data_IF_765835646960
#
_entry.id   IF_765835646960
#
_cell.length_a   1.000
_cell.length_b   1.000
_cell.length_c   1.000
_cell.angle_alpha   90.00
_cell.angle_beta   90.00
_cell.angle_gamma   90.00
#
_symmetry.space_group_name_H-M   'P 1'
#
loop_
_entity.id
_entity.type
_entity.pdbx_description
1 polymer ?
#
# COMPACT_ATOMS: atom_id res chain seq x y z
N UNK A 1 15.05 -0.70 3.81
CA UNK A 1 14.26 0.14 4.62
C UNK A 1 14.82 -0.53 6.34
N UNK A 2 14.71 0.41 7.00
CA UNK A 2 14.98 0.02 8.37
C UNK A 2 13.93 -0.85 8.98
N UNK A 3 14.22 -2.54 9.72
CA UNK A 3 12.90 -3.43 10.59
C UNK A 3 12.74 -2.56 11.85
N UNK A 4 13.17 -1.48 12.22
CA UNK A 4 12.75 -0.56 13.43
C UNK A 4 11.01 -0.12 13.04
N UNK A 5 11.08 -0.46 12.09
CA UNK A 5 9.65 0.44 11.52
C UNK A 5 8.66 -0.50 11.05
N UNK A 6 9.23 -1.91 10.86
CA UNK A 6 8.45 -3.09 10.41
C UNK A 6 6.66 -2.64 10.46
N UNK A 7 6.88 -3.11 11.75
CA UNK A 7 5.20 -2.84 12.48
C UNK A 7 4.61 -1.91 12.00
N UNK A 8 5.25 -0.45 11.46
CA UNK A 8 4.82 0.83 11.36
C UNK A 8 4.11 0.45 9.63
N UNK A 9 5.19 0.02 9.00
CA UNK A 9 5.11 0.20 7.58
C UNK A 9 3.73 -1.20 7.16
N UNK A 10 3.86 -1.81 8.35
CA UNK A 10 2.56 -3.05 8.23
C UNK A 10 1.45 -2.57 8.31
N UNK A 11 1.24 -1.62 8.95
CA UNK A 11 0.25 -1.23 9.96
C UNK A 11 -0.35 -0.05 8.59
N UNK A 12 0.50 0.46 7.73
CA UNK A 12 -0.03 1.55 7.26
C UNK A 12 -0.11 0.45 5.37
N UNK A 13 0.30 -0.05 5.13
CA UNK A 13 -0.20 -1.36 4.38
C UNK A 13 -1.59 -1.91 4.73
N UNK A 14 -2.17 -2.49 6.02
CA UNK A 14 -3.30 -2.81 6.12
C UNK A 14 -4.74 -1.47 6.15
N UNK A 15 -4.45 -0.51 6.42
CA UNK A 15 -4.89 0.88 6.34
C UNK A 15 -5.32 0.99 4.74
N UNK A 16 -4.16 1.05 4.17
CA UNK A 16 -4.50 1.43 2.32
C UNK A 16 -5.55 0.65 1.91
N UNK A 17 -5.22 -1.17 2.40
CA UNK A 17 -5.70 -1.80 1.58
C UNK A 17 -7.25 -1.52 2.32
N UNK A 18 -7.84 -1.76 3.53
CA UNK A 18 -9.03 -1.33 4.01
C UNK A 18 -9.61 0.06 3.43
N UNK A 19 -9.10 1.07 3.34
CA UNK A 19 -9.88 2.57 2.85
C UNK A 19 -9.94 2.16 1.06
N UNK A 20 -9.08 1.53 0.41
CA UNK A 20 -8.95 1.07 -0.94
C UNK A 20 -10.84 0.08 -1.04
N UNK A 21 -10.51 -0.78 -0.32
CA UNK A 21 -11.61 -1.19 -0.24
C UNK A 21 -13.18 -0.99 -0.24
N UNK A 22 -13.05 0.11 1.25
CA UNK A 22 -14.25 0.69 1.66
C UNK A 22 -14.48 2.34 -0.01
N UNK A 23 -13.44 2.67 -0.49
CA UNK A 23 -14.03 2.97 -1.44
C UNK A 23 -14.13 2.00 -3.18
N UNK A 24 -14.15 1.06 -3.05
CA UNK A 24 -14.49 0.43 -4.03
C UNK A 24 -13.49 -0.31 -4.60
N UNK A 25 -12.57 0.38 -4.83
CA UNK A 25 -11.07 0.20 -5.19
C UNK A 25 -10.80 -1.50 -5.21
N UNK A 26 -10.64 -2.32 -6.84
CA UNK A 26 -9.58 -2.70 -6.92
C UNK A 26 -8.28 -2.61 -6.52
N UNK A 27 -7.23 -3.48 -6.40
CA UNK A 27 -5.76 -3.35 -6.51
C UNK A 27 -5.55 -2.75 -7.55
N UNK A 28 -6.03 -3.60 -9.11
CA UNK A 28 -5.32 -2.97 -10.40
C UNK A 28 -6.10 -1.65 -10.06
N UNK A 29 -7.26 -1.47 -9.95
CA UNK A 29 -8.02 0.17 -10.42
C UNK A 29 -7.46 1.30 -9.56
N UNK A 30 -6.82 0.84 -8.09
CA UNK A 30 -5.56 1.88 -7.12
C UNK A 30 -4.62 2.19 -7.90
N UNK A 31 -3.77 0.94 -8.55
CA UNK A 31 -2.47 1.18 -9.20
C UNK A 31 -2.29 2.13 -10.22
N UNK A 32 -3.80 1.42 -10.99
CA UNK A 32 -3.53 2.39 -12.38
C UNK A 32 -3.63 4.14 -11.67
N UNK A 33 -4.69 4.51 -10.99
CA UNK A 33 -4.81 5.51 -10.38
C UNK A 33 -3.63 6.31 -9.76
N UNK A 34 -2.65 5.52 -8.92
CA UNK A 34 -1.62 6.39 -8.71
C UNK A 34 0.24 6.07 -9.70
N UNK A 35 -0.64 5.22 -10.65
CA UNK A 35 0.76 4.99 -11.93
C UNK A 35 1.86 4.07 -11.38
N UNK A 36 1.29 2.92 -10.92
CA UNK A 36 1.84 1.93 -10.33
C UNK A 36 1.47 0.48 -10.46
N UNK A 37 2.35 -0.36 -10.81
CA UNK A 37 1.86 -1.40 -11.25
C UNK A 37 1.11 -2.84 -9.83
N UNK A 38 -0.18 -3.12 -10.55
CA UNK A 38 -1.03 -4.22 -9.23
C UNK A 38 -0.12 -4.69 -8.15
N UNK A 39 1.29 -5.24 -8.97
CA UNK A 39 2.01 -6.12 -7.81
C UNK A 39 2.56 -5.31 -6.82
N UNK A 40 2.98 -4.12 -6.74
CA UNK A 40 3.30 -3.09 -5.88
C UNK A 40 2.20 -3.18 -4.91
N UNK A 41 0.65 -2.59 -5.15
CA UNK A 41 -0.26 -2.47 -4.20
C UNK A 41 -0.21 -3.37 -3.49
N UNK A 42 -0.45 -4.91 -4.21
CA UNK A 42 -0.34 -5.94 -3.46
C UNK A 42 0.71 -6.36 -2.18
N UNK A 43 1.89 -5.73 -2.36
CA UNK A 43 3.09 -5.75 -1.76
C UNK A 43 2.97 -5.29 -1.13
N UNK A 44 2.53 -3.77 -0.83
CA UNK A 44 1.92 -2.85 0.15
C UNK A 44 1.09 -3.61 0.88
N UNK A 45 0.34 -4.06 0.77
CA UNK A 45 -0.84 -4.43 1.49
C UNK A 45 -1.17 -5.66 2.27
N UNK A 46 0.62 -6.48 1.61
CA UNK A 46 0.46 -7.65 2.26
C UNK A 46 1.37 -7.56 3.69
N UNK A 47 0.44 -7.96 4.91
CA UNK A 47 0.64 -7.98 6.31
C UNK A 47 2.20 -9.15 6.11
N UNK A 48 2.71 -9.65 5.33
CA UNK A 48 4.04 -10.43 5.72
C UNK A 48 5.02 -9.80 4.92
N UNK A 49 4.68 -9.01 3.68
CA UNK A 49 6.02 -8.64 3.30
C UNK A 49 5.92 -7.05 3.75
N UNK A 50 7.61 -6.61 3.98
CA UNK A 50 8.17 -5.29 4.23
C UNK A 50 8.45 -4.57 3.40
N UNK A 51 7.37 -3.81 2.78
CA UNK A 51 7.31 -2.54 1.32
C UNK A 51 7.44 -1.28 1.71
N UNK A 52 8.54 -0.65 2.12
CA UNK A 52 7.84 0.90 2.00
C UNK A 52 7.22 1.71 1.14
N UNK A 53 7.04 2.07 1.71
CA UNK A 53 6.20 3.93 0.73
C UNK A 53 6.39 4.83 0.90
N UNK A 54 6.80 5.59 -0.23
CA UNK A 54 7.52 6.94 -0.30
C UNK A 54 6.20 7.56 0.11
N UNK A 55 6.55 8.73 0.67
CA UNK A 55 5.62 9.56 0.99
C UNK A 55 4.52 10.13 -0.57
N UNK A 56 5.44 10.53 -1.45
CA UNK A 56 4.72 10.41 -2.75
C UNK A 56 3.21 10.04 -3.20
N UNK A 57 4.00 8.24 -2.86
CA UNK A 57 2.73 7.71 -3.19
C UNK A 57 1.75 7.28 -1.89
N UNK A 58 1.92 7.65 -0.86
CA UNK A 58 1.23 7.74 0.34
C UNK A 58 -0.19 9.17 0.08
N UNK A 59 0.40 10.21 -0.49
CA UNK A 59 0.03 11.62 -0.71
C UNK A 59 -1.44 10.74 -1.88
N UNK A 60 -0.68 10.43 -2.94
CA UNK A 60 -1.49 9.81 -4.33
C UNK A 60 -2.54 9.07 -4.10
N UNK A 61 -2.90 8.21 -3.16
CA UNK A 61 -3.21 7.55 -2.32
C UNK A 61 -4.73 7.99 -1.67
#
# INVERSE_FOLDING_TARGET
>A
MKTTYAEQYRQIGLKIAYYRRLRGFTQEQLAERIDRSPAYIGHVEAPNILKAVSLDTLFDI
#
